data_IF_694861457451
#
_entry.id   IF_694861457451
#
_cell.length_a   1.000
_cell.length_b   1.000
_cell.length_c   1.000
_cell.angle_alpha   90.00
_cell.angle_beta   90.00
_cell.angle_gamma   90.00
#
_symmetry.space_group_name_H-M   'P 1'
#
loop_
_entity.id
_entity.type
_entity.pdbx_description
1 polymer ?
#
# COMPACT_ATOMS: atom_id res chain seq x y z
N UNK A 1 -1.28 -33.73 -9.04
CA UNK A 1 -1.39 -32.86 -8.62
C UNK A 1 -1.00 -32.90 -7.04
N UNK A 2 0.15 -32.03 -6.43
CA UNK A 2 0.45 -31.57 -5.37
C UNK A 2 -0.64 -30.65 -4.80
N UNK A 3 -1.57 -30.85 -3.52
CA UNK A 3 -2.04 -29.94 -2.97
C UNK A 3 -0.70 -29.27 -2.10
N UNK A 4 -0.30 -28.37 -2.44
CA UNK A 4 0.26 -27.16 -1.42
C UNK A 4 -0.83 -26.74 -0.34
N UNK A 5 -0.41 -27.41 0.78
CA UNK A 5 -1.31 -27.23 2.16
C UNK A 5 -0.52 -25.76 2.32
N UNK A 6 -0.67 -24.60 1.99
CA UNK A 6 0.07 -23.45 3.00
C UNK A 6 -0.18 -23.86 4.23
N UNK A 7 0.76 -23.49 5.13
CA UNK A 7 0.67 -23.86 6.51
C UNK A 7 0.62 -22.60 6.99
N UNK A 8 -1.02 -22.63 7.22
CA UNK A 8 -1.31 -20.91 7.97
C UNK A 8 -1.14 -19.72 7.22
N UNK A 9 -2.45 -19.08 6.63
CA UNK A 9 -2.80 -17.50 6.66
C UNK A 9 -2.55 -16.83 7.68
N UNK A 10 -1.59 -16.04 7.65
CA UNK A 10 -1.27 -15.08 8.49
C UNK A 10 -2.09 -13.56 8.14
N UNK A 11 -3.30 -12.89 8.98
CA UNK A 11 -3.37 -12.02 8.47
C UNK A 11 -3.53 -10.45 9.29
N UNK A 12 -2.72 -9.32 9.25
CA UNK A 12 -2.89 -8.37 10.20
C UNK A 12 -3.93 -7.52 9.65
N UNK A 13 -4.69 -6.55 10.44
CA UNK A 13 -5.20 -5.47 9.84
C UNK A 13 -5.03 -4.15 10.87
N UNK A 14 -5.02 -3.23 10.69
CA UNK A 14 -4.75 -2.30 11.63
C UNK A 14 -4.95 -0.71 11.11
N UNK A 15 -5.82 0.40 11.34
CA UNK A 15 -5.86 1.76 11.35
C UNK A 15 -4.74 2.37 11.88
N UNK A 16 -3.87 2.81 10.57
CA UNK A 16 -2.81 3.64 10.75
C UNK A 16 -3.21 5.36 10.34
N UNK A 17 -4.28 5.63 11.14
CA UNK A 17 -4.58 6.85 11.37
C UNK A 17 -4.19 7.95 10.53
N UNK A 18 -3.50 8.05 9.01
CA UNK A 18 -3.45 8.38 7.43
C UNK A 18 -1.79 8.87 8.51
N UNK A 19 -0.73 7.99 9.15
CA UNK A 19 0.34 8.12 9.73
C UNK A 19 1.37 7.67 8.58
N UNK A 20 1.99 7.72 7.51
CA UNK A 20 3.04 7.50 7.28
C UNK A 20 3.98 6.72 7.68
N UNK A 21 4.66 7.16 9.07
CA UNK A 21 5.52 6.73 9.61
C UNK A 21 5.38 5.54 10.00
N UNK A 22 4.31 5.52 10.91
CA UNK A 22 3.87 4.01 11.33
C UNK A 22 3.65 3.20 10.14
N UNK A 23 3.10 3.95 9.12
CA UNK A 23 2.27 2.32 7.95
C UNK A 23 4.07 1.91 7.61
N UNK A 24 5.26 2.74 7.40
CA UNK A 24 6.43 2.06 6.92
C UNK A 24 7.49 0.93 7.83
N UNK A 25 7.12 1.78 8.96
CA UNK A 25 7.53 0.86 10.22
C UNK A 25 7.23 -0.55 10.41
N UNK A 26 5.61 -0.81 10.38
CA UNK A 26 4.77 -1.70 10.21
C UNK A 26 5.17 -2.79 9.09
N UNK A 27 5.18 -1.90 7.85
CA UNK A 27 5.11 -3.27 6.59
C UNK A 27 6.72 -3.66 6.96
N UNK A 28 7.52 -2.88 7.53
CA UNK A 28 8.97 -3.48 7.66
C UNK A 28 9.06 -4.71 8.78
N UNK A 29 8.20 -4.36 9.76
CA UNK A 29 8.46 -5.55 11.02
C UNK A 29 7.52 -6.22 10.25
N UNK A 30 6.49 -6.57 9.95
CA UNK A 30 5.68 -7.44 9.54
C UNK A 30 6.09 -8.45 8.17
N UNK A 31 7.09 -8.43 7.67
CA UNK A 31 7.66 -9.00 6.18
C UNK A 31 8.07 -10.68 6.98
N UNK A 32 8.10 -11.05 7.51
CA UNK A 32 8.35 -12.07 7.89
C UNK A 32 7.63 -13.30 8.91
N UNK A 33 6.86 -12.28 8.96
CA UNK A 33 5.68 -13.46 9.40
C UNK A 33 4.43 -12.81 9.52
N UNK A 34 3.49 -12.25 8.37
CA UNK A 34 2.26 -11.70 8.14
C UNK A 34 2.35 -12.17 6.19
N UNK A 35 1.28 -12.84 6.06
CA UNK A 35 1.49 -12.73 4.51
C UNK A 35 0.50 -11.83 3.94
N UNK A 36 -0.42 -11.38 4.61
CA UNK A 36 -1.78 -10.75 4.13
C UNK A 36 -2.17 -9.57 4.86
N UNK A 37 -1.95 -7.81 4.94
CA UNK A 37 -1.78 -6.59 5.40
C UNK A 37 -3.15 -5.84 4.62
N UNK A 38 -3.78 -5.77 5.88
CA UNK A 38 -5.02 -4.90 6.00
C UNK A 38 -4.79 -3.67 6.56
N UNK A 39 -4.71 -1.86 5.79
CA UNK A 39 -4.28 -0.59 6.48
C UNK A 39 -5.51 0.40 6.18
N UNK A 40 -6.03 0.23 7.67
CA UNK A 40 -7.10 1.79 7.40
C UNK A 40 -6.67 3.27 7.42
N UNK A 41 -7.41 4.05 6.47
CA UNK A 41 -7.14 5.06 6.88
C UNK A 41 -5.44 5.17 6.18
N UNK A 42 -4.95 5.21 5.04
CA UNK A 42 -3.90 5.07 4.62
C UNK A 42 -3.76 6.54 4.73
N UNK A 43 -2.33 6.90 4.16
CA UNK A 43 -1.99 8.32 3.88
C UNK A 43 -1.86 8.95 2.91
N UNK A 44 -2.23 8.13 1.70
CA UNK A 44 -2.12 8.60 0.32
C UNK A 44 -1.36 9.68 0.11
N UNK A 45 0.06 9.25 0.31
CA UNK A 45 1.16 10.15 0.19
C UNK A 45 1.36 10.12 -1.19
N UNK A 46 1.83 11.60 -1.81
CA UNK A 46 2.33 11.68 -3.45
C UNK A 46 3.60 10.87 -3.23
N UNK A 47 3.51 9.85 -4.48
CA UNK A 47 4.48 8.78 -4.68
C UNK A 47 5.52 9.48 -5.40
N UNK A 48 5.00 10.29 -6.46
CA UNK A 48 6.08 10.91 -7.70
C UNK A 48 5.02 12.25 -8.32
N UNK A 49 6.08 13.11 -8.49
CA UNK A 49 5.36 14.09 -9.12
C UNK A 49 5.81 13.62 -10.81
N UNK A 50 4.94 13.50 -12.20
CA UNK A 50 4.64 13.52 -13.33
C UNK A 50 4.72 14.39 -14.14
N UNK A 51 5.91 14.53 -14.77
CA UNK A 51 5.91 16.08 -15.62
C UNK A 51 4.35 16.51 -16.38
N UNK A 52 4.09 17.48 -16.44
CA UNK A 52 2.66 17.86 -17.04
C UNK A 52 3.24 18.65 -18.46
N UNK A 53 2.69 18.50 -19.49
CA UNK A 53 2.23 19.32 -20.54
C UNK A 53 1.63 20.71 -20.33
N UNK A 54 1.03 21.08 -18.93
CA UNK A 54 0.25 22.20 -18.71
C UNK A 54 0.74 23.06 -17.30
N UNK A 55 1.71 22.38 -16.66
CA UNK A 55 2.21 22.59 -15.28
C UNK A 55 3.48 22.25 -15.51
N UNK A 56 4.27 23.56 -14.94
CA UNK A 56 6.00 23.63 -14.44
C UNK A 56 6.47 22.80 -13.42
N UNK A 57 5.12 22.13 -12.37
CA UNK A 57 5.99 22.25 -10.89
C UNK A 57 5.41 19.94 -11.37
N UNK A 58 5.03 20.27 -12.51
CA UNK A 58 3.84 18.58 -12.61
C UNK A 58 2.54 18.25 -11.93
N UNK A 59 2.27 17.09 -12.23
CA UNK A 59 1.09 16.28 -11.66
C UNK A 59 1.32 15.79 -10.14
N UNK A 60 0.74 15.99 -9.06
CA UNK A 60 1.04 14.75 -7.86
C UNK A 60 0.36 13.33 -8.21
N UNK A 61 1.26 12.12 -8.70
CA UNK A 61 0.75 11.13 -8.25
C UNK A 61 0.53 10.60 -6.99
N UNK A 62 -0.43 10.94 -6.59
CA UNK A 62 -0.96 10.26 -5.34
C UNK A 62 -1.02 8.71 -5.41
N UNK A 63 -0.55 7.84 -4.70
CA UNK A 63 0.41 6.41 -4.37
C UNK A 63 0.20 5.35 -3.43
N UNK A 64 0.07 4.12 -3.40
CA UNK A 64 0.34 3.57 -2.39
C UNK A 64 1.97 3.70 -2.25
N UNK A 65 2.43 3.19 -0.57
CA UNK A 65 4.06 3.69 -0.65
C UNK A 65 4.19 1.97 -1.08
N UNK A 66 5.84 1.86 -1.95
CA UNK A 66 6.45 0.87 -2.34
C UNK A 66 7.04 0.14 -1.49
N UNK A 67 7.16 -1.34 -1.05
CA UNK A 67 8.22 -1.56 -0.27
C UNK A 67 8.26 -3.54 -1.23
N UNK A 68 9.54 -3.69 -0.73
CA UNK A 68 10.25 -4.46 -1.83
C UNK A 68 9.94 -5.97 -1.50
N UNK A 69 9.35 -6.15 0.01
CA UNK A 69 8.56 -7.47 -0.12
C UNK A 69 7.41 -7.29 -0.37
N UNK A 70 6.25 -6.33 -0.09
CA UNK A 70 5.12 -5.85 -0.24
C UNK A 70 4.39 -5.90 -1.67
N UNK A 71 3.69 -6.31 -2.40
CA UNK A 71 2.52 -6.42 -3.25
C UNK A 71 1.60 -5.74 -3.12
N UNK A 72 1.14 -3.88 -3.25
CA UNK A 72 0.40 -3.50 -3.24
C UNK A 72 -0.85 -3.90 -3.68
N UNK A 73 -1.89 -4.13 -3.31
CA UNK A 73 -3.50 -5.03 -4.12
C UNK A 73 -4.44 -3.31 -4.48
N UNK A 74 -4.24 -2.53 -4.23
CA UNK A 74 -5.45 -1.60 -4.69
C UNK A 74 -4.59 -0.82 -5.67
N UNK A 75 -5.90 -0.30 -6.60
CA UNK A 75 -6.07 0.09 -7.56
C UNK A 75 -5.97 1.46 -7.03
N UNK A 76 -4.48 2.04 -8.05
CA UNK A 76 -4.44 3.96 -7.92
C UNK A 76 -6.23 4.55 -8.02
N UNK A 77 -6.59 5.30 -7.61
CA UNK A 77 -7.44 6.12 -8.15
C UNK A 77 -7.38 6.68 -9.31
N UNK A 78 -8.03 7.61 -10.27
CA UNK A 78 -8.23 8.29 -11.39
C UNK A 78 -8.28 9.55 -10.63
N UNK A 79 -7.03 10.65 -11.37
CA UNK A 79 -7.87 12.13 -11.02
C UNK A 79 -9.19 12.55 -10.79
N UNK A 80 -9.82 12.81 -9.59
CA UNK A 80 -11.05 13.41 -9.27
C UNK A 80 -11.64 12.11 -8.78
N UNK A 81 -11.12 10.85 -8.60
CA UNK A 81 -11.89 9.75 -7.82
C UNK A 81 -11.66 9.58 -6.54
N UNK A 82 -12.68 8.82 -5.65
CA UNK A 82 -12.18 9.11 -4.15
C UNK A 82 -11.09 7.90 -4.02
N UNK A 83 -10.35 8.24 -3.32
CA UNK A 83 -9.15 7.28 -2.54
C UNK A 83 -9.90 6.34 -1.80
N UNK A 84 -9.39 4.72 -1.90
CA UNK A 84 -10.13 3.62 -1.08
C UNK A 84 -9.55 4.27 0.51
N UNK A 85 -10.01 3.66 1.12
CA UNK A 85 -10.28 3.64 2.60
C UNK A 85 -9.31 2.94 3.47
N UNK A 86 -8.96 1.51 2.54
CA UNK A 86 -8.38 0.25 3.04
C UNK A 86 -7.06 0.60 2.02
N UNK A 87 -5.66 -0.10 2.56
CA UNK A 87 -4.71 -0.55 1.74
C UNK A 87 -4.96 -1.72 2.14
N UNK A 88 -4.56 -2.87 1.04
CA UNK A 88 -4.42 -4.00 1.19
C UNK A 88 -3.02 -4.13 0.40
N UNK A 89 -1.76 -5.09 1.26
CA UNK A 89 -0.85 -5.70 1.08
C UNK A 89 -0.63 -7.16 1.14
N UNK A 90 0.12 -7.77 0.16
CA UNK A 90 0.25 -9.41 -0.24
C UNK A 90 2.15 -9.54 -0.04
N UNK A 91 2.43 -9.89 1.01
CA UNK A 91 3.96 -10.73 0.82
C UNK A 91 4.45 -11.52 -0.71
N UNK A 92 5.29 -10.41 -1.31
CA UNK A 92 5.90 -11.26 -2.40
C UNK A 92 6.90 -12.70 -1.98
#
# INVERSE_FOLDING_TARGET
>A
MSSRTISGVHIYSQNICKNNFSMSVLLERLKDSINIIFLQEPPWSCVRSAPSTVSLEGDDVIGAPKHPDWVCMVHLPCPGEQHPRVMAYVHS
#
